data_IF_110448716333
#
_entry.id   IF_110448716333
#
_cell.length_a   1.000
_cell.length_b   1.000
_cell.length_c   1.000
_cell.angle_alpha   90.00
_cell.angle_beta   90.00
_cell.angle_gamma   90.00
#
_symmetry.space_group_name_H-M   'P 1'
#
loop_
_entity.id
_entity.type
_entity.pdbx_description
1 polymer ?
#
# COMPACT_ATOMS: atom_id res chain seq x y z
N UNK A 1 21.40 10.49 65.68
CA UNK A 1 20.46 10.35 64.68
C UNK A 1 21.01 10.20 63.27
N UNK A 2 21.43 9.34 63.13
CA UNK A 2 21.64 8.85 61.49
C UNK A 2 21.06 7.71 60.79
N UNK A 3 20.43 9.17 59.35
CA UNK A 3 19.60 8.66 58.65
C UNK A 3 19.91 8.04 57.62
N UNK A 4 19.41 6.69 57.49
CA UNK A 4 19.79 5.53 56.25
C UNK A 4 19.07 5.67 55.37
N UNK A 5 19.68 5.92 53.69
CA UNK A 5 19.19 6.26 52.57
C UNK A 5 18.89 4.58 52.34
N UNK A 6 17.30 4.57 51.72
CA UNK A 6 17.55 2.94 51.08
C UNK A 6 18.17 2.74 49.87
N UNK A 7 18.65 2.02 49.89
CA UNK A 7 19.06 0.95 48.47
C UNK A 7 18.59 0.80 47.69
N UNK A 8 18.11 1.31 46.05
CA UNK A 8 17.06 0.53 45.23
C UNK A 8 18.06 -0.55 44.77
N UNK A 9 17.65 -1.66 44.72
CA UNK A 9 18.01 -2.38 44.28
C UNK A 9 17.88 -2.48 42.79
N UNK A 10 19.49 -2.39 41.96
CA UNK A 10 19.46 -2.47 40.56
C UNK A 10 19.33 -4.23 39.93
N UNK A 11 17.95 -4.49 40.08
CA UNK A 11 17.53 -5.43 38.60
C UNK A 11 18.51 -5.57 37.74
N UNK A 12 19.32 -6.27 37.16
CA UNK A 12 20.29 -6.92 36.60
C UNK A 12 19.49 -7.74 35.59
N UNK A 13 18.44 -7.37 34.83
CA UNK A 13 17.87 -8.06 33.69
C UNK A 13 19.66 -8.42 33.01
N UNK A 14 20.08 -9.61 32.76
CA UNK A 14 21.09 -10.20 32.02
C UNK A 14 20.06 -10.33 31.03
N UNK A 15 20.03 -9.45 29.82
CA UNK A 15 19.48 -10.21 28.34
C UNK A 15 20.40 -11.39 27.49
N UNK A 16 19.68 -11.96 27.68
CA UNK A 16 20.51 -13.25 26.67
C UNK A 16 20.17 -12.75 25.36
N UNK A 17 21.00 -12.37 24.57
CA UNK A 17 21.13 -11.70 23.18
C UNK A 17 21.94 -13.41 22.44
N UNK A 18 20.78 -14.09 21.82
CA UNK A 18 21.34 -15.24 21.51
C UNK A 18 22.63 -14.89 20.22
N UNK A 19 23.51 -15.69 20.29
CA UNK A 19 24.98 -15.55 19.35
C UNK A 19 24.39 -15.41 17.59
N UNK A 20 24.66 -14.42 17.35
CA UNK A 20 24.78 -14.34 15.70
C UNK A 20 24.88 -15.57 14.88
N UNK A 21 24.11 -16.18 14.40
CA UNK A 21 23.89 -17.18 13.62
C UNK A 21 24.96 -16.65 12.14
N UNK A 22 26.28 -17.56 12.06
CA UNK A 22 27.16 -16.86 11.39
C UNK A 22 26.63 -17.82 9.91
N UNK A 23 25.85 -17.19 8.57
CA UNK A 23 25.80 -17.49 7.75
C UNK A 23 27.25 -17.44 6.70
N UNK A 24 28.38 -18.61 6.49
CA UNK A 24 28.96 -18.79 5.82
C UNK A 24 28.60 -18.85 4.01
N UNK A 25 28.76 -17.62 3.92
CA UNK A 25 28.30 -17.64 2.27
C UNK A 25 29.83 -17.62 1.93
N UNK A 26 30.32 -19.20 1.45
CA UNK A 26 31.38 -18.91 0.74
C UNK A 26 31.04 -18.52 -0.75
N UNK A 27 31.42 -17.65 -1.51
CA UNK A 27 31.57 -17.88 -2.95
C UNK A 27 31.79 -16.53 -3.28
N UNK A 28 33.40 -16.29 -3.07
CA UNK A 28 33.84 -15.00 -4.08
C UNK A 28 34.23 -15.90 -5.77
N UNK A 29 33.29 -14.91 -6.54
CA UNK A 29 33.73 -14.58 -7.99
C UNK A 29 34.07 -13.37 -7.97
N UNK A 30 35.50 -13.08 -9.04
CA UNK A 30 36.40 -11.67 -8.68
C UNK A 30 35.61 -10.89 -10.08
N UNK A 31 36.04 -9.51 -10.02
CA UNK A 31 35.46 -8.30 -10.91
C UNK A 31 34.24 -7.58 -10.08
N UNK A 32 34.72 -6.63 -9.30
CA UNK A 32 34.91 -5.02 -10.01
C UNK A 32 35.75 -4.93 -9.13
N UNK A 33 37.12 -4.55 -8.95
CA UNK A 33 38.09 -3.53 -8.49
C UNK A 33 37.78 -2.14 -9.31
N UNK A 34 37.11 -1.74 -9.19
CA UNK A 34 36.49 -0.19 -9.65
C UNK A 34 37.02 0.63 -8.16
N UNK A 35 37.73 1.47 -7.75
CA UNK A 35 37.79 2.48 -7.25
C UNK A 35 36.73 2.98 -6.47
N UNK A 36 37.36 2.88 -5.22
CA UNK A 36 36.40 3.77 -4.17
C UNK A 36 36.88 5.25 -4.66
N UNK A 37 35.71 5.88 -5.57
CA UNK A 37 36.27 7.40 -5.74
C UNK A 37 35.39 7.38 -4.34
N UNK A 38 35.78 7.86 -3.77
CA UNK A 38 35.01 9.03 -2.69
C UNK A 38 34.91 10.53 -3.55
N UNK A 39 33.65 10.81 -3.14
CA UNK A 39 33.01 11.40 -3.94
C UNK A 39 34.07 12.59 -3.49
N UNK A 40 34.76 13.42 -3.61
CA UNK A 40 35.62 14.14 -4.19
C UNK A 40 34.57 15.77 -4.20
N UNK A 41 33.79 15.39 -2.77
CA UNK A 41 33.12 17.35 -2.63
C UNK A 41 33.36 18.24 -2.86
N UNK A 42 34.81 18.11 -3.74
CA UNK A 42 35.69 19.58 -3.33
C UNK A 42 35.69 20.12 -5.33
N UNK A 43 34.74 19.93 -5.72
CA UNK A 43 34.96 20.74 -6.85
C UNK A 43 34.54 22.10 -7.26
N UNK A 44 34.06 22.72 -6.45
CA UNK A 44 32.94 24.32 -6.26
C UNK A 44 34.17 25.60 -5.61
N UNK A 45 35.17 24.81 -4.51
CA UNK A 45 35.78 26.18 -3.63
C UNK A 45 37.10 26.08 -4.33
N UNK A 46 37.91 25.05 -5.12
CA UNK A 46 39.00 24.68 -4.42
C UNK A 46 40.13 25.95 -5.61
N UNK A 47 39.19 27.24 -6.03
CA UNK A 47 39.58 27.92 -6.63
C UNK A 47 40.36 29.20 -5.97
N UNK A 48 40.04 29.27 -4.62
CA UNK A 48 40.41 30.39 -3.18
C UNK A 48 41.98 30.04 -3.04
N UNK A 49 42.07 28.38 -2.72
CA UNK A 49 42.98 27.96 -1.64
C UNK A 49 44.13 27.27 -3.47
N UNK A 50 43.89 26.95 -4.23
CA UNK A 50 44.68 26.85 -5.47
C UNK A 50 45.83 28.34 -5.79
N UNK A 51 44.84 29.18 -5.32
CA UNK A 51 45.12 30.35 -5.55
C UNK A 51 45.98 31.53 -4.49
N UNK A 52 45.71 31.20 -3.46
CA UNK A 52 46.84 31.34 -2.31
C UNK A 52 47.82 30.92 -2.04
N UNK A 53 48.14 29.40 -2.45
CA UNK A 53 48.85 28.18 -2.73
C UNK A 53 49.77 28.79 -3.69
N UNK A 54 49.49 29.44 -5.05
CA UNK A 54 50.24 29.73 -6.06
C UNK A 54 51.08 31.17 -5.20
N UNK A 55 50.11 31.54 -4.69
CA UNK A 55 51.09 33.08 -4.01
C UNK A 55 51.90 33.53 -2.92
N UNK A 56 51.53 31.93 -1.96
CA UNK A 56 52.41 31.87 -1.09
C UNK A 56 53.82 31.19 -1.67
N UNK A 57 53.78 30.35 -2.80
CA UNK A 57 55.07 29.71 -3.60
C UNK A 57 55.66 31.11 -4.20
N UNK A 58 54.91 31.36 -4.80
CA UNK A 58 56.22 32.74 -5.68
C UNK A 58 56.70 33.66 -4.59
N UNK A 59 55.91 34.03 -3.21
CA UNK A 59 56.50 34.83 -1.99
C UNK A 59 57.86 34.27 -1.89
N UNK A 60 58.10 32.84 -1.39
CA UNK A 60 58.77 31.85 -1.04
C UNK A 60 59.96 31.71 -1.99
N UNK A 61 59.82 31.83 -3.59
CA UNK A 61 60.97 31.83 -4.85
C UNK A 61 61.34 32.91 -4.49
N UNK A 62 60.66 34.47 -4.13
CA UNK A 62 61.41 35.16 -4.03
C UNK A 62 62.26 35.23 -3.13
N UNK A 63 61.97 35.21 -1.82
CA UNK A 63 62.84 35.05 -0.86
C UNK A 63 64.11 34.31 -0.66
N UNK A 64 64.02 32.72 -1.42
CA UNK A 64 65.05 31.78 -1.73
C UNK A 64 65.85 32.95 -2.60
N UNK A 65 65.75 33.60 -3.90
CA UNK A 65 66.26 34.37 -4.55
C UNK A 65 67.03 35.37 -3.65
N UNK A 66 66.63 35.56 -2.73
CA UNK A 66 67.33 37.01 -2.17
C UNK A 66 68.14 36.51 -1.06
N UNK A 67 68.55 35.16 -0.32
CA UNK A 67 68.56 34.47 0.49
C UNK A 67 70.04 33.96 -0.12
N UNK A 68 69.66 33.70 -1.60
CA UNK A 68 70.84 33.01 -2.54
C UNK A 68 71.88 34.08 -2.90
N UNK A 69 71.01 35.31 -3.25
CA UNK A 69 72.13 36.44 -3.39
C UNK A 69 73.07 36.71 -2.02
N UNK A 70 72.38 36.82 -0.85
CA UNK A 70 72.98 36.95 0.31
C UNK A 70 74.12 35.74 0.62
N UNK A 71 74.06 35.03 0.54
CA UNK A 71 75.12 33.75 -0.09
C UNK A 71 75.95 34.10 -0.66
N UNK A 72 75.95 34.16 -1.90
CA UNK A 72 76.82 34.82 -2.99
C UNK A 72 77.91 36.04 -2.75
N UNK A 73 76.99 36.93 -1.55
CA UNK A 73 77.46 37.90 -1.67
C UNK A 73 78.46 37.40 -0.33
N UNK A 74 77.83 36.76 0.66
CA UNK A 74 78.93 36.58 1.83
C UNK A 74 80.17 35.74 1.67
N UNK A 75 80.18 35.00 0.66
CA UNK A 75 81.29 34.14 -0.21
C UNK A 75 82.39 34.80 -0.62
N UNK A 76 82.16 35.86 -1.21
CA UNK A 76 82.63 36.85 -1.85
C UNK A 76 83.48 37.59 -1.14
N UNK A 77 82.87 38.33 0.38
CA UNK A 77 83.28 39.00 1.20
C UNK A 77 84.37 37.98 2.24
N UNK A 78 83.92 36.87 2.05
CA UNK A 78 84.81 35.85 2.71
C UNK A 78 86.17 35.67 2.25
N UNK A 79 86.10 35.37 0.78
CA UNK A 79 87.61 36.05 0.50
C UNK A 79 88.48 37.13 -0.19
N UNK A 80 87.82 38.38 0.47
CA UNK A 80 88.23 39.80 -0.08
C UNK A 80 88.86 40.04 1.35
N UNK A 81 90.44 40.90 1.29
CA UNK A 81 90.67 41.43 2.08
C UNK A 81 90.30 43.17 2.30
N UNK A 82 89.32 43.23 1.28
CA UNK A 82 89.07 45.05 1.50
C UNK A 82 87.27 44.77 1.14
N UNK A 83 86.11 45.23 2.07
CA UNK A 83 85.32 45.32 1.56
C UNK A 83 84.82 46.91 1.41
N UNK A 84 83.95 46.59 0.29
CA UNK A 84 83.61 48.12 -0.38
C UNK A 84 82.26 48.22 0.31
N UNK A 85 82.04 49.73 1.32
CA UNK A 85 81.00 50.14 2.01
C UNK A 85 79.47 49.86 1.36
N UNK A 86 79.10 50.00 -0.13
CA UNK A 86 78.64 50.06 -1.03
C UNK A 86 77.80 48.46 -0.69
N UNK A 87 78.75 47.58 -0.67
CA UNK A 87 78.27 46.20 -0.95
C UNK A 87 78.09 45.58 0.89
N UNK A 88 78.52 46.52 1.57
CA UNK A 88 77.81 46.34 3.24
C UNK A 88 76.66 46.84 3.31
N UNK A 89 75.92 47.88 2.75
CA UNK A 89 74.92 48.35 2.74
C UNK A 89 73.92 47.54 1.78
N UNK A 90 74.54 46.80 0.66
CA UNK A 90 73.59 45.99 0.37
C UNK A 90 73.43 45.02 0.57
N UNK A 91 74.29 44.05 1.31
CA UNK A 91 74.01 43.38 2.30
C UNK A 91 72.98 43.45 3.40
N UNK A 92 73.12 44.56 3.97
CA UNK A 92 72.13 45.24 5.09
C UNK A 92 70.73 45.59 4.80
N UNK A 93 70.66 45.74 3.54
CA UNK A 93 68.85 46.26 2.81
C UNK A 93 68.74 44.22 2.64
N UNK A 94 69.06 43.74 2.06
CA UNK A 94 68.82 42.44 1.43
C UNK A 94 68.80 41.93 2.67
N UNK A 95 69.18 41.86 3.53
CA UNK A 95 69.43 40.78 4.94
C UNK A 95 67.90 41.72 5.76
N UNK A 96 67.43 42.82 6.00
CA UNK A 96 66.40 43.25 6.41
C UNK A 96 64.98 42.98 5.45
N UNK A 97 65.26 42.93 4.28
CA UNK A 97 63.97 42.68 3.39
C UNK A 97 63.57 40.92 3.28
N UNK A 98 65.21 40.56 3.52
CA UNK A 98 64.66 39.12 3.52
C UNK A 98 64.18 38.63 5.03
N UNK A 99 64.11 39.47 6.21
CA UNK A 99 63.64 39.45 7.72
C UNK A 99 62.41 39.64 7.58
N UNK A 100 62.11 41.11 6.80
CA UNK A 100 60.86 41.71 7.09
C UNK A 100 59.99 40.04 5.84
N UNK A 101 60.72 39.67 4.78
CA UNK A 101 59.39 38.81 3.90
C UNK A 101 59.21 37.60 4.45
N UNK A 102 60.24 37.19 5.27
CA UNK A 102 59.77 35.57 6.31
C UNK A 102 59.01 35.82 7.39
N UNK A 103 58.75 37.28 7.63
CA UNK A 103 58.27 37.76 8.96
C UNK A 103 56.57 37.73 8.06
N UNK A 104 56.49 38.30 6.99
CA UNK A 104 55.15 38.35 6.18
C UNK A 104 54.58 36.76 6.01
N UNK A 105 55.49 35.96 5.24
CA UNK A 105 55.54 34.46 4.87
C UNK A 105 55.03 33.74 6.33
N UNK A 106 55.71 33.90 7.16
CA UNK A 106 54.70 33.14 8.83
C UNK A 106 53.63 33.78 8.81
N UNK A 107 53.17 35.24 8.82
CA UNK A 107 52.18 35.26 9.10
C UNK A 107 50.65 35.09 7.95
N UNK A 108 51.68 34.81 7.12
CA UNK A 108 50.46 34.32 6.17
C UNK A 108 50.08 32.87 6.36
N UNK A 109 51.72 31.78 6.64
CA UNK A 109 50.86 30.41 6.48
C UNK A 109 50.00 30.16 7.88
N UNK A 110 50.89 30.96 8.91
CA UNK A 110 49.39 30.74 10.04
C UNK A 110 48.08 31.11 9.70
N UNK A 111 47.67 32.27 8.98
CA UNK A 111 46.60 32.61 8.78
C UNK A 111 45.70 31.62 7.57
N UNK A 112 46.51 31.32 6.81
CA UNK A 112 46.06 30.00 6.27
C UNK A 112 46.01 28.92 6.56
N UNK A 113 46.87 28.17 7.54
CA UNK A 113 46.19 27.46 8.16
C UNK A 113 45.04 27.35 9.69
N UNK A 114 44.87 28.75 10.28
CA UNK A 114 43.77 28.21 10.99
C UNK A 114 42.32 28.91 10.00
N UNK A 115 42.19 29.35 8.69
CA UNK A 115 41.23 29.67 8.00
C UNK A 115 40.64 28.02 7.53
N UNK A 116 41.52 27.32 7.24
CA UNK A 116 41.71 25.97 7.05
C UNK A 116 41.39 25.32 7.40
N UNK A 117 41.39 25.14 8.86
CA UNK A 117 41.38 24.52 9.89
C UNK A 117 39.53 24.63 10.38
N UNK A 118 39.43 26.09 10.52
CA UNK A 118 37.91 26.62 10.57
C UNK A 118 36.70 26.57 9.19
N UNK A 119 37.14 26.19 8.42
CA UNK A 119 36.77 26.02 7.36
C UNK A 119 36.21 24.45 6.75
N UNK A 120 37.05 23.80 7.34
CA UNK A 120 37.02 22.09 7.32
C UNK A 120 36.16 21.65 8.41
N UNK A 121 36.20 22.67 9.96
CA UNK A 121 35.56 22.20 11.06
C UNK A 121 33.80 22.69 10.38
N UNK A 122 33.74 23.48 9.96
CA UNK A 122 32.82 24.10 9.63
C UNK A 122 31.93 23.14 8.45
N UNK A 123 32.65 22.51 7.45
CA UNK A 123 31.87 21.90 6.86
C UNK A 123 31.54 20.42 6.93
N UNK A 124 32.59 20.06 7.40
CA UNK A 124 32.34 18.07 8.96
C UNK A 124 31.15 18.66 9.21
N UNK A 125 30.92 19.48 10.35
CA UNK A 125 29.80 19.86 11.05
C UNK A 125 28.41 19.85 9.92
N UNK A 126 28.36 20.45 9.39
CA UNK A 126 27.29 20.46 7.92
C UNK A 126 27.50 19.47 7.41
N UNK A 127 28.15 18.53 7.33
CA UNK A 127 27.80 16.96 6.87
C UNK A 127 27.30 15.98 8.01
N UNK A 128 27.66 16.00 9.00
CA UNK A 128 27.20 15.45 10.37
C UNK A 128 26.17 16.04 10.69
N UNK A 129 25.32 17.11 10.90
CA UNK A 129 24.48 17.58 10.59
C UNK A 129 23.11 16.90 9.50
N UNK A 130 23.51 17.04 8.15
CA UNK A 130 22.77 16.55 7.10
C UNK A 130 22.86 15.00 7.53
N UNK A 131 23.85 14.24 7.78
CA UNK A 131 24.13 12.74 8.24
C UNK A 131 22.78 12.37 9.02
N UNK A 132 22.70 13.30 10.24
CA UNK A 132 21.59 12.82 11.40
C UNK A 132 20.59 13.28 11.10
N UNK A 133 20.22 14.25 9.86
CA UNK A 133 18.61 14.51 9.20
C UNK A 133 18.16 13.26 8.77
N UNK A 134 19.49 12.62 7.87
CA UNK A 134 19.15 11.09 6.92
C UNK A 134 18.86 10.37 7.76
N UNK A 135 19.63 10.36 8.80
CA UNK A 135 19.31 8.78 9.97
C UNK A 135 17.94 8.86 10.27
N UNK A 136 17.55 10.30 10.70
CA UNK A 136 16.27 10.32 11.31
C UNK A 136 15.03 9.70 10.47
N UNK A 137 15.20 10.55 9.14
CA UNK A 137 14.24 10.15 8.01
C UNK A 137 14.10 8.96 7.73
N UNK A 138 15.39 8.25 7.57
CA UNK A 138 15.32 6.75 7.49
C UNK A 138 14.93 6.18 8.56
N UNK A 139 15.11 6.30 9.72
CA UNK A 139 14.26 5.76 10.96
C UNK A 139 13.05 5.77 10.76
N UNK A 140 12.53 7.16 10.41
CA UNK A 140 10.96 7.06 10.32
C UNK A 140 10.50 6.32 9.16
N UNK A 141 11.25 6.19 7.89
CA UNK A 141 10.77 5.16 6.72
C UNK A 141 10.35 4.08 6.93
N UNK A 142 11.69 3.26 8.30
CA UNK A 142 11.34 2.40 8.52
C UNK A 142 10.47 1.85 9.41
N UNK A 143 9.93 2.78 10.18
CA UNK A 143 8.96 2.31 10.65
C UNK A 143 7.77 2.52 10.21
N UNK A 144 7.72 3.50 9.45
CA UNK A 144 6.45 3.29 8.22
C UNK A 144 5.81 1.77 7.23
N UNK A 145 7.66 1.42 7.27
CA UNK A 145 7.57 0.56 6.16
C UNK A 145 6.89 -0.90 7.16
N UNK A 146 7.77 -0.81 8.64
CA UNK A 146 6.97 -2.01 9.31
C UNK A 146 6.11 -2.21 9.54
N UNK A 147 5.03 -1.13 10.11
CA UNK A 147 3.36 -0.75 10.36
C UNK A 147 2.82 -1.23 8.88
N UNK A 148 3.63 -0.64 8.10
CA UNK A 148 2.58 -0.95 6.56
C UNK A 148 2.54 -2.49 6.47
N UNK A 149 3.77 -3.15 6.34
CA UNK A 149 3.82 -4.69 6.51
C UNK A 149 2.52 -4.76 7.92
N UNK A 150 2.57 -4.84 8.50
CA UNK A 150 1.95 -5.45 10.01
C UNK A 150 0.48 -5.30 9.52
N UNK A 151 -0.14 -4.40 8.85
CA UNK A 151 -1.41 -3.86 8.41
C UNK A 151 -1.77 -4.38 6.54
N UNK A 152 -0.68 -4.96 5.99
CA UNK A 152 -0.77 -5.58 4.63
C UNK A 152 -1.44 -7.53 5.23
N UNK A 153 -0.56 -7.95 6.05
CA UNK A 153 -0.96 -9.22 7.12
C UNK A 153 -1.97 -9.66 7.94
N UNK A 154 -2.26 -8.30 8.22
CA UNK A 154 -4.14 -8.55 8.69
C UNK A 154 -5.09 -8.66 7.92
N UNK A 155 -4.94 -7.60 7.15
CA UNK A 155 -5.91 -7.92 5.71
C UNK A 155 -5.44 -9.49 5.09
N UNK A 156 -4.39 -9.43 4.46
CA UNK A 156 -4.34 -10.41 4.00
C UNK A 156 -4.32 -11.95 4.93
N UNK A 157 -5.00 -11.78 6.04
CA UNK A 157 -5.97 -13.09 6.77
C UNK A 157 -7.12 -12.93 6.71
N UNK A 158 -8.11 -11.49 6.86
CA UNK A 158 -9.52 -11.17 6.88
C UNK A 158 -10.12 -11.71 5.46
N UNK A 159 -9.30 -11.04 4.28
CA UNK A 159 -9.86 -11.57 3.13
C UNK A 159 -10.07 -12.78 2.57
N UNK A 160 -9.40 -14.32 2.92
CA UNK A 160 -9.78 -15.66 2.48
C UNK A 160 -10.91 -15.85 3.82
N UNK A 161 -11.44 -15.32 4.81
CA UNK A 161 -12.34 -15.26 5.83
C UNK A 161 -14.00 -15.00 5.40
N UNK A 162 -13.22 -13.69 4.97
CA UNK A 162 -14.73 -12.95 4.21
C UNK A 162 -15.04 -13.71 3.17
N UNK A 163 -14.37 -14.51 2.42
CA UNK A 163 -14.26 -14.81 1.14
C UNK A 163 -15.20 -16.24 1.33
N UNK A 164 -14.85 -16.91 2.15
CA UNK A 164 -15.13 -18.46 2.55
C UNK A 164 -16.61 -17.69 3.62
N UNK A 165 -16.44 -16.63 4.10
CA UNK A 165 -18.53 -16.90 4.50
C UNK A 165 -19.28 -16.39 3.25
N UNK A 166 -19.16 -15.47 2.80
CA UNK A 166 -19.82 -15.22 1.11
C UNK A 166 -20.06 -16.91 0.46
N UNK A 167 -18.85 -17.13 0.19
CA UNK A 167 -19.13 -19.10 0.02
C UNK A 167 -20.11 -19.70 0.32
N UNK A 168 -20.26 -20.11 1.40
CA UNK A 168 -21.01 -20.51 2.35
C UNK A 168 -22.78 -19.82 2.18
N UNK A 169 -22.74 -18.44 2.23
CA UNK A 169 -23.76 -18.11 2.46
C UNK A 169 -24.17 -18.12 0.47
N UNK A 170 -23.65 -17.67 -0.36
CA UNK A 170 -24.29 -18.11 -1.60
C UNK A 170 -24.38 -19.56 -1.95
N UNK A 171 -23.72 -20.45 -1.30
CA UNK A 171 -24.26 -22.10 -1.71
C UNK A 171 -25.71 -22.21 -0.40
N UNK A 172 -25.75 -21.15 0.49
CA UNK A 172 -27.01 -21.98 1.29
C UNK A 172 -28.07 -21.16 0.46
N UNK A 173 -27.80 -19.71 0.03
CA UNK A 173 -29.34 -19.33 -1.31
C UNK A 173 -29.15 -19.91 -2.39
N UNK A 174 -28.34 -20.59 -2.94
CA UNK A 174 -28.22 -21.52 -4.11
C UNK A 174 -29.42 -22.73 -3.63
N UNK A 175 -29.27 -23.20 -2.30
CA UNK A 175 -29.63 -24.48 -2.03
C UNK A 175 -31.23 -23.77 -1.39
N UNK A 176 -31.27 -23.17 -0.66
CA UNK A 176 -32.95 -22.17 -1.09
C UNK A 176 -33.88 -22.02 -2.07
N UNK A 177 -33.22 -21.53 -3.06
CA UNK A 177 -33.46 -21.12 -4.68
C UNK A 177 -34.19 -22.20 -4.85
N UNK A 178 -33.22 -23.88 -5.02
CA UNK A 178 -33.51 -24.69 -5.50
C UNK A 178 -34.72 -25.31 -4.43
N UNK A 179 -35.17 -25.47 -3.45
CA UNK A 179 -36.02 -25.24 -3.22
C UNK A 179 -37.44 -25.29 -3.09
N UNK A 180 -37.11 -23.45 -3.24
CA UNK A 180 -38.35 -22.60 -3.89
C UNK A 180 -39.02 -23.12 -5.12
N UNK A 181 -38.09 -23.55 -6.09
CA UNK A 181 -37.98 -23.91 -7.66
C UNK A 181 -38.59 -25.19 -7.90
N UNK A 182 -38.31 -26.45 -6.74
CA UNK A 182 -39.58 -27.29 -6.43
C UNK A 182 -40.61 -26.92 -5.70
N UNK A 183 -40.88 -26.26 -4.70
CA UNK A 183 -42.57 -26.04 -4.59
C UNK A 183 -42.89 -25.23 -5.72
N UNK A 184 -42.56 -24.10 -6.28
CA UNK A 184 -43.39 -23.60 -7.30
C UNK A 184 -43.59 -24.54 -8.53
N UNK A 185 -42.98 -25.69 -8.64
CA UNK A 185 -43.53 -27.37 -10.09
C UNK A 185 -44.56 -27.37 -9.09
N UNK A 186 -44.54 -27.97 -7.69
CA UNK A 186 -45.47 -28.70 -6.99
C UNK A 186 -46.99 -27.92 -7.10
N UNK A 187 -46.81 -26.46 -6.43
CA UNK A 187 -47.91 -25.88 -6.35
C UNK A 187 -48.41 -25.38 -8.20
N UNK A 188 -47.83 -25.44 -9.20
CA UNK A 188 -48.25 -25.48 -10.37
C UNK A 188 -48.59 -26.73 -10.71
N UNK A 189 -48.47 -27.57 -10.31
CA UNK A 189 -49.17 -29.41 -10.41
C UNK A 189 -50.57 -29.51 -9.62
N UNK A 190 -50.69 -28.42 -8.33
CA UNK A 190 -51.43 -28.19 -7.91
C UNK A 190 -52.74 -27.51 -8.54
N UNK A 191 -52.31 -26.69 -8.97
CA UNK A 191 -53.24 -25.75 -9.97
C UNK A 191 -53.64 -25.98 -10.81
N UNK A 192 -52.98 -27.14 -11.87
CA UNK A 192 -53.63 -27.45 -12.93
C UNK A 192 -54.34 -28.87 -12.83
N UNK A 193 -54.46 -29.39 -11.71
CA UNK A 193 -55.61 -30.25 -10.90
C UNK A 193 -56.70 -29.53 -10.74
N UNK A 194 -56.72 -28.74 -10.43
CA UNK A 194 -57.59 -28.22 -9.71
C UNK A 194 -58.45 -27.69 -10.79
N UNK A 195 -58.01 -26.88 -11.66
CA UNK A 195 -58.49 -26.45 -13.00
C UNK A 195 -58.52 -27.60 -13.90
N UNK A 196 -58.62 -28.85 -13.91
CA UNK A 196 -59.10 -30.09 -14.46
C UNK A 196 -60.28 -30.42 -13.51
N UNK A 197 -60.21 -30.29 -12.28
CA UNK A 197 -61.47 -31.01 -11.63
C UNK A 197 -62.80 -29.64 -11.83
N UNK A 198 -62.27 -28.84 -12.03
CA UNK A 198 -62.82 -27.56 -11.97
C UNK A 198 -64.26 -27.74 -13.43
N UNK A 199 -63.42 -27.83 -14.63
CA UNK A 199 -63.29 -28.36 -15.50
C UNK A 199 -64.79 -29.77 -15.77
N UNK A 200 -63.95 -30.88 -14.62
CA UNK A 200 -65.00 -31.61 -15.38
C UNK A 200 -66.55 -31.39 -14.39
N UNK A 201 -66.51 -30.63 -13.27
CA UNK A 201 -67.83 -30.00 -12.57
C UNK A 201 -68.01 -29.65 -13.52
N UNK A 202 -67.73 -28.33 -14.18
CA UNK A 202 -68.54 -27.90 -15.37
C UNK A 202 -69.18 -28.50 -16.55
N UNK A 203 -68.65 -30.04 -16.61
CA UNK A 203 -69.36 -30.93 -17.67
C UNK A 203 -70.53 -31.23 -17.20
N UNK A 204 -70.30 -31.65 -15.39
CA UNK A 204 -71.38 -32.40 -14.94
C UNK A 204 -72.56 -31.40 -14.74
N UNK A 205 -72.40 -30.61 -14.04
CA UNK A 205 -73.59 -29.51 -14.27
C UNK A 205 -73.94 -29.39 -15.51
N UNK A 206 -73.36 -28.99 -16.98
CA UNK A 206 -73.97 -28.96 -17.66
C UNK A 206 -75.25 -30.43 -17.74
N UNK A 207 -74.50 -31.53 -17.45
CA UNK A 207 -75.20 -32.99 -17.82
C UNK A 207 -76.50 -32.71 -16.94
N UNK A 208 -76.58 -32.03 -15.55
CA UNK A 208 -77.97 -32.10 -14.78
C UNK A 208 -78.77 -30.77 -15.39
N UNK A 209 -78.26 -30.25 -16.01
CA UNK A 209 -78.86 -28.97 -16.76
C UNK A 209 -79.85 -29.87 -17.93
N UNK A 210 -79.23 -30.94 -18.56
CA UNK A 210 -79.74 -31.20 -19.45
C UNK A 210 -80.74 -32.31 -19.32
N UNK A 211 -80.25 -33.15 -18.11
CA UNK A 211 -81.42 -34.09 -17.26
C UNK A 211 -82.68 -33.31 -16.86
N UNK A 212 -82.48 -32.12 -16.28
CA UNK A 212 -83.29 -31.26 -15.98
C UNK A 212 -84.53 -30.60 -16.96
N UNK A 213 -84.17 -30.16 -18.02
CA UNK A 213 -84.62 -29.98 -19.76
C UNK A 213 -85.49 -31.27 -20.15
N UNK A 214 -85.01 -32.18 -19.88
CA UNK A 214 -85.45 -33.54 -20.43
C UNK A 214 -86.46 -34.23 -19.32
N UNK A 215 -86.34 -33.68 -18.05
CA UNK A 215 -87.50 -34.23 -16.73
C UNK A 215 -88.79 -33.53 -17.25
N UNK A 216 -88.73 -31.88 -17.23
CA UNK A 216 -89.71 -31.53 -17.57
C UNK A 216 -91.02 -31.80 -18.75
N UNK A 217 -89.74 -32.05 -20.26
CA UNK A 217 -90.62 -32.40 -21.52
C UNK A 217 -91.05 -33.82 -21.28
N UNK A 218 -90.43 -35.13 -19.98
CA UNK A 218 -91.28 -36.09 -19.76
C UNK A 218 -92.85 -35.92 -19.16
N UNK A 219 -92.46 -34.80 -17.70
CA UNK A 219 -93.78 -34.74 -16.97
C UNK A 219 -94.33 -34.09 -18.13
N UNK A 220 -94.38 -33.02 -19.33
CA UNK A 220 -95.30 -32.32 -20.28
C UNK A 220 -95.91 -33.59 -20.63
N UNK A 221 -95.44 -35.11 -21.17
CA UNK A 221 -95.91 -36.16 -22.02
C UNK A 221 -96.30 -36.94 -20.67
N UNK A 222 -96.40 -37.12 -20.26
CA UNK A 222 -97.25 -37.74 -19.03
C UNK A 222 -98.40 -37.44 -18.56
N UNK A 223 -98.26 -35.38 -18.88
CA UNK A 223 -99.40 -34.88 -18.77
C UNK A 223 -100.68 -35.36 -19.62
N UNK A 224 -99.91 -35.17 -20.93
CA UNK A 224 -100.76 -35.28 -22.12
C UNK A 224 -101.37 -36.77 -22.26
N UNK A 225 -100.60 -37.96 -21.85
CA UNK A 225 -101.16 -38.66 -21.53
C UNK A 225 -102.29 -39.26 -20.59
N UNK A 226 -102.02 -38.22 -19.51
CA UNK A 226 -103.62 -38.38 -18.79
C UNK A 226 -104.75 -37.88 -19.32
N UNK A 227 -104.76 -36.52 -19.84
CA UNK A 227 -105.35 -36.29 -20.33
C UNK A 227 -106.37 -36.94 -21.83
N UNK A 228 -105.72 -38.06 -22.56
CA UNK A 228 -105.87 -38.56 -23.48
C UNK A 228 -106.53 -39.80 -22.42
N UNK A 229 -106.07 -40.52 -21.58
CA UNK A 229 -106.84 -41.72 -20.78
C UNK A 229 -108.31 -40.90 -20.43
N UNK A 230 -108.45 -39.68 -19.75
CA UNK A 230 -109.46 -38.92 -19.50
C UNK A 230 -110.24 -38.85 -20.27
N UNK A 231 -109.75 -38.47 -21.53
CA UNK A 231 -110.73 -38.65 -22.75
C UNK A 231 -111.17 -39.78 -23.36
N UNK A 232 -110.16 -40.99 -23.20
CA UNK A 232 -110.92 -42.40 -23.76
C UNK A 232 -111.72 -43.18 -22.53
N UNK A 233 -111.85 -42.19 -21.39
CA UNK A 233 -112.86 -43.28 -20.10
C UNK A 233 -114.28 -42.64 -20.46
N UNK A 234 -113.94 -41.10 -20.44
CA UNK A 234 -115.32 -40.34 -21.17
C UNK A 234 -116.13 -40.68 -22.31
N UNK A 235 -115.58 -40.93 -23.39
CA UNK A 235 -115.67 -41.34 -24.67
C UNK A 235 -116.22 -43.38 -24.19
N UNK A 236 -115.65 -44.06 -23.41
CA UNK A 236 -115.71 -45.02 -22.97
C UNK A 236 -117.40 -45.11 -22.41
N UNK A 237 -117.43 -44.57 -21.69
CA UNK A 237 -119.12 -43.78 -20.59
C UNK A 237 -120.02 -43.36 -20.91
N UNK A 238 -119.19 -42.48 -22.15
CA UNK A 238 -120.94 -42.05 -23.16
C UNK A 238 -120.86 -43.22 -23.97
N UNK A 239 -119.97 -44.25 -24.86
CA UNK A 239 -120.58 -45.64 -25.65
C UNK A 239 -121.33 -46.35 -24.33
N UNK A 240 -121.52 -46.47 -23.32
CA UNK A 240 -122.13 -47.44 -22.46
C UNK A 240 -123.13 -46.65 -21.91
N UNK A 241 -123.51 -45.24 -22.06
CA UNK A 241 -124.59 -45.12 -21.78
C UNK A 241 -125.38 -45.03 -23.40
N UNK A 242 -125.11 -44.80 -24.53
CA UNK A 242 -125.94 -44.88 -25.39
C UNK A 242 -126.15 -46.46 -25.55
N UNK A 243 -125.00 -47.81 -25.19
CA UNK A 243 -125.61 -49.09 -25.61
C UNK A 243 -126.71 -49.26 -24.76
N UNK A 244 -126.67 -48.81 -23.58
CA UNK A 244 -127.78 -49.00 -22.57
C UNK A 244 -128.87 -48.42 -22.76
N UNK A 245 -129.02 -47.19 -23.52
CA UNK A 245 -130.23 -46.27 -24.24
C UNK A 245 -131.24 -47.08 -25.14
N UNK A 246 -130.39 -48.12 -25.45
CA UNK A 246 -130.59 -48.61 -27.09
C UNK A 246 -131.61 -50.19 -26.19
N UNK A 247 -131.35 -50.71 -25.08
CA UNK A 247 -132.06 -51.43 -24.62
C UNK A 247 -133.18 -51.47 -23.46
N UNK A 248 -133.65 -49.93 -23.16
CA UNK A 248 -134.69 -49.56 -22.87
C UNK A 248 -136.07 -49.34 -24.10
#
# INVERSE_FOLDING_TARGET
MQTRYPRHQINQSVINIPPPQVTVVRSISPVVVRTLEVPVYYQNDQTNWKDKYYELRHQYWLLEDKCNKLEDLQIKHSRCEVVRESELKQINELFTQSQHDIRQLKHCLAKVDTQMNEDYKMKYFQANDQLETIKSEFIKLQQELYQSQQQSTQNTQRQPQQMNQLIITNSELQRQNEQLQLLNKNLQQQIDNLHFRYTESGNQYNKIQELLALTVLKNAEIDSLRILVSEKEKMIEQLRTQYLSQYR
#
